data_IF_259982230439
#
_entry.id   IF_259982230439
#
_cell.length_a   1.000
_cell.length_b   1.000
_cell.length_c   1.000
_cell.angle_alpha   90.00
_cell.angle_beta   90.00
_cell.angle_gamma   90.00
#
_symmetry.space_group_name_H-M   'P 1'
#
loop_
_entity.id
_entity.type
_entity.pdbx_description
1 polymer ?
#
# COMPACT_ATOMS: atom_id res chain seq x y z
N UNK A 1 10.56 10.27 -6.87
CA UNK A 1 11.26 9.14 -7.04
C UNK A 1 11.16 7.84 -5.85
N UNK A 2 11.88 8.23 -4.83
CA UNK A 2 11.33 7.52 -3.61
C UNK A 2 10.19 6.57 -3.51
N UNK A 3 9.14 7.28 -3.04
CA UNK A 3 7.29 6.89 -2.65
C UNK A 3 7.30 6.17 -4.24
N UNK A 4 7.47 6.17 -5.37
CA UNK A 4 7.35 5.50 -6.98
C UNK A 4 8.04 4.33 -6.61
N UNK A 5 8.89 4.16 -6.22
CA UNK A 5 9.70 2.67 -5.85
C UNK A 5 9.81 1.84 -5.00
N UNK A 6 8.50 2.95 -3.63
CA UNK A 6 8.53 1.88 -2.69
C UNK A 6 6.48 1.36 -2.77
N UNK A 7 5.65 2.19 -3.86
CA UNK A 7 4.40 1.54 -4.18
C UNK A 7 4.86 0.19 -5.02
N UNK A 8 5.94 0.04 -5.25
CA UNK A 8 7.07 -1.01 -6.63
C UNK A 8 7.11 -2.63 -5.47
N UNK A 9 7.44 -2.00 -4.55
CA UNK A 9 8.43 -2.70 -3.36
C UNK A 9 7.74 -3.28 -2.47
N UNK A 10 7.12 -2.43 -1.41
CA UNK A 10 6.31 -2.47 -0.21
C UNK A 10 4.79 -2.95 -0.42
N UNK A 11 5.05 -4.12 0.47
CA UNK A 11 3.35 -4.14 0.60
C UNK A 11 2.81 -3.83 1.16
N UNK A 12 1.16 -3.46 0.53
CA UNK A 12 0.22 -2.66 1.29
C UNK A 12 0.17 -2.18 2.55
N UNK A 13 0.37 -2.84 3.90
CA UNK A 13 0.36 -2.55 4.91
C UNK A 13 1.36 -2.41 5.62
N UNK A 14 2.60 -2.77 4.93
CA UNK A 14 3.81 -1.51 5.25
C UNK A 14 4.30 -0.85 4.60
N UNK A 15 3.37 -0.37 3.67
CA UNK A 15 3.24 1.20 3.07
C UNK A 15 2.65 1.89 3.94
N UNK A 16 1.30 1.20 4.26
CA UNK A 16 0.86 2.47 4.79
C UNK A 16 0.92 2.39 6.62
N UNK A 17 1.80 1.44 6.74
CA UNK A 17 2.11 1.90 8.37
C UNK A 17 3.79 2.87 8.10
N UNK A 18 4.68 3.06 7.29
CA UNK A 18 5.66 3.37 6.73
C UNK A 18 5.14 4.67 6.73
N UNK A 19 3.56 5.14 5.97
CA UNK A 19 3.61 6.46 5.79
C UNK A 19 3.11 6.74 6.89
N UNK A 20 2.43 6.64 8.46
CA UNK A 20 2.11 7.20 9.19
C UNK A 20 3.32 7.15 9.83
N UNK A 21 3.94 6.28 10.13
CA UNK A 21 5.76 6.47 10.66
C UNK A 21 5.88 7.75 10.06
N UNK A 22 6.31 8.13 8.95
CA UNK A 22 7.19 8.92 8.12
C UNK A 22 6.77 10.74 9.12
N UNK A 23 5.47 10.55 9.12
CA UNK A 23 4.58 11.53 9.60
C UNK A 23 4.95 11.89 10.82
N UNK A 24 5.11 10.91 11.67
CA UNK A 24 5.45 11.19 13.24
C UNK A 24 7.10 11.12 13.45
N UNK A 25 7.95 10.96 12.47
CA UNK A 25 9.01 11.36 12.40
C UNK A 25 9.23 12.52 11.70
N UNK A 26 8.33 13.25 10.77
CA UNK A 26 8.42 14.99 10.56
C UNK A 26 7.86 15.31 11.47
N UNK A 27 7.42 14.93 12.68
CA UNK A 27 6.62 15.90 13.49
C UNK A 27 7.84 15.93 14.92
N UNK A 28 8.47 14.87 15.27
CA UNK A 28 9.51 14.87 15.94
C UNK A 28 10.97 15.99 15.53
N UNK A 29 10.66 15.66 14.15
CA UNK A 29 11.97 16.29 13.37
C UNK A 29 11.95 18.16 13.54
N UNK A 30 10.72 18.75 13.50
CA UNK A 30 9.88 19.89 13.11
C UNK A 30 10.07 20.16 14.56
N UNK A 31 9.56 19.40 16.06
CA UNK A 31 9.82 19.68 17.38
C UNK A 31 11.17 19.84 18.06
N UNK A 32 12.63 19.64 17.16
CA UNK A 32 13.24 20.28 17.28
C UNK A 32 14.09 18.53 18.21
N UNK A 33 13.20 17.74 18.53
CA UNK A 33 13.58 16.25 19.27
C UNK A 33 14.47 15.41 18.59
N UNK A 34 15.27 15.75 18.23
CA UNK A 34 16.48 15.17 17.11
C UNK A 34 17.24 14.16 18.25
N UNK A 35 17.89 14.68 19.18
CA UNK A 35 18.11 13.81 20.01
C UNK A 35 17.80 12.66 21.15
N UNK A 36 16.41 12.59 21.02
CA UNK A 36 14.89 12.00 21.63
C UNK A 36 15.56 10.39 20.87
N UNK A 37 15.59 9.62 21.92
CA UNK A 37 15.68 7.80 21.78
C UNK A 37 14.25 7.45 20.62
N UNK A 38 13.34 8.45 20.75
CA UNK A 38 12.16 7.92 20.21
C UNK A 38 12.52 8.56 18.46
N UNK A 39 12.96 9.31 17.95
CA UNK A 39 13.52 9.64 16.94
C UNK A 39 14.85 8.30 16.26
N UNK A 40 15.17 7.90 16.86
CA UNK A 40 16.27 6.72 16.57
C UNK A 40 15.36 5.57 16.73
N UNK A 41 14.12 5.10 17.32
CA UNK A 41 13.91 3.82 17.51
C UNK A 41 12.41 4.04 16.16
N UNK A 42 11.91 5.31 15.57
CA UNK A 42 11.39 5.32 14.45
C UNK A 42 12.15 5.77 13.36
N UNK A 43 13.57 6.05 12.77
CA UNK A 43 14.70 5.91 12.20
C UNK A 43 14.77 4.33 11.99
N UNK A 44 14.85 3.37 12.72
CA UNK A 44 15.60 2.04 12.89
C UNK A 44 14.29 1.71 12.02
N UNK A 45 13.23 1.65 12.05
CA UNK A 45 11.58 1.00 11.57
C UNK A 45 11.94 1.77 10.13
N UNK A 46 11.57 2.77 9.79
CA UNK A 46 12.53 3.03 8.28
C UNK A 46 13.42 2.57 7.27
N UNK A 47 14.25 2.55 8.41
CA UNK A 47 15.59 1.57 7.52
C UNK A 47 15.82 0.35 7.22
N UNK A 48 14.43 -0.08 8.37
CA UNK A 48 14.47 -1.71 7.95
C UNK A 48 13.20 -1.40 6.82
N UNK A 49 12.69 -0.99 6.33
CA UNK A 49 11.58 -0.82 5.15
C UNK A 49 12.68 -0.42 4.28
N UNK A 50 13.45 0.40 4.61
CA UNK A 50 14.04 0.68 2.88
C UNK A 50 15.49 -0.12 2.53
N UNK A 51 15.39 -1.57 3.38
CA UNK A 51 16.66 -2.49 2.57
C UNK A 51 16.59 -2.97 1.36
N UNK A 52 15.64 -3.44 0.66
CA UNK A 52 14.94 -3.72 -0.45
C UNK A 52 14.59 -2.26 -1.41
N UNK A 53 14.41 -1.03 -1.25
CA UNK A 53 14.26 -0.20 -2.16
C UNK A 53 14.99 0.73 -2.64
N UNK A 54 15.38 -0.01 -3.73
CA UNK A 54 16.31 -0.25 -4.94
C UNK A 54 15.98 -0.58 -6.32
N UNK A 55 16.11 0.21 -7.07
CA UNK A 55 15.84 0.39 -8.31
C UNK A 55 15.91 2.07 -9.34
N UNK A 56 15.55 1.91 -10.53
CA UNK A 56 15.22 3.38 -11.09
C UNK A 56 13.93 3.82 -11.51
N UNK A 57 13.58 5.29 -11.07
CA UNK A 57 12.26 5.50 -11.64
C UNK A 57 12.55 6.38 -12.62
N UNK A 58 12.14 6.83 -13.75
CA UNK A 58 11.74 7.19 -14.61
C UNK A 58 10.38 8.17 -15.15
N UNK A 59 11.43 9.81 -15.04
CA UNK A 59 10.36 10.91 -14.83
C UNK A 59 10.10 11.42 -16.28
N UNK A 60 9.08 12.07 -16.42
CA UNK A 60 9.19 13.03 -17.14
C UNK A 60 8.86 14.62 -16.49
N UNK A 61 9.99 15.74 -16.65
CA UNK A 61 10.08 17.05 -16.47
C UNK A 61 9.01 18.07 -17.31
N UNK A 62 7.73 18.52 -16.81
CA UNK A 62 7.38 19.34 -17.95
C UNK A 62 6.45 20.33 -17.22
N UNK A 63 6.37 22.17 -17.90
CA UNK A 63 6.04 23.37 -17.37
C UNK A 63 5.54 23.34 -15.49
N UNK A 64 6.93 23.11 -14.72
CA UNK A 64 7.10 22.86 -14.02
C UNK A 64 6.25 21.20 -12.88
N UNK A 65 5.48 20.40 -13.86
CA UNK A 65 5.11 19.06 -13.10
C UNK A 65 6.06 17.86 -13.53
N UNK A 66 5.63 16.99 -12.90
CA UNK A 66 6.71 15.56 -12.11
C UNK A 66 5.54 14.55 -13.02
N UNK A 67 5.96 14.05 -14.46
CA UNK A 67 5.22 12.94 -14.13
C UNK A 67 6.02 11.56 -14.50
N UNK A 68 5.38 10.75 -13.97
CA UNK A 68 6.11 9.50 -13.51
C UNK A 68 5.25 9.29 -15.02
N UNK A 69 6.51 7.86 -15.59
CA UNK A 69 6.39 7.51 -16.92
C UNK A 69 6.77 5.97 -16.70
N UNK A 70 7.78 5.54 -15.72
CA UNK A 70 8.05 4.00 -15.14
C UNK A 70 9.10 4.12 -14.13
N UNK A 71 8.92 2.72 -13.59
CA UNK A 71 9.66 2.26 -12.50
C UNK A 71 10.08 0.99 -12.77
N UNK A 72 11.57 0.82 -12.42
CA UNK A 72 12.12 -0.66 -12.97
C UNK A 72 12.68 -0.81 -11.13
N UNK A 73 12.84 -2.24 -10.94
CA UNK A 73 13.29 -2.73 -9.45
C UNK A 73 13.68 -4.31 -9.74
N UNK A 74 14.66 -4.61 -8.94
CA UNK A 74 15.05 -6.17 -9.25
C UNK A 74 14.04 -7.00 -8.14
N UNK A 75 13.52 -5.70 -6.88
CA UNK A 75 12.97 -6.50 -5.55
C UNK A 75 11.56 -6.38 -6.16
N UNK A 76 11.10 -5.73 -7.08
CA UNK A 76 9.66 -5.72 -7.26
C UNK A 76 8.64 -6.44 -7.05
N UNK A 77 7.97 -6.35 -6.26
CA UNK A 77 6.63 -7.71 -5.84
C UNK A 77 5.56 -7.47 -6.94
N UNK A 78 5.53 -6.84 -8.07
CA UNK A 78 4.65 -6.83 -8.78
C UNK A 78 4.76 -7.89 -10.19
N UNK A 79 3.89 -8.67 -10.03
CA UNK A 79 4.12 -10.23 -11.30
C UNK A 79 2.55 -9.79 -11.91
N UNK A 80 3.17 -9.99 -13.57
CA UNK A 80 2.57 -9.72 -14.62
C UNK A 80 1.39 -10.41 -14.16
N UNK A 81 2.08 -11.91 -14.41
CA UNK A 81 1.14 -13.05 -15.20
C UNK A 81 -0.06 -13.14 -13.87
N UNK A 82 0.06 -12.62 -13.05
CA UNK A 82 -0.76 -12.80 -11.68
C UNK A 82 -1.34 -12.03 -12.06
N UNK A 83 -1.44 -10.31 -12.17
CA UNK A 83 -1.85 -9.21 -12.20
C UNK A 83 -2.76 -9.27 -14.17
N UNK A 84 -2.37 -9.77 -14.66
CA UNK A 84 -3.11 -9.91 -16.47
C UNK A 84 -4.40 -10.73 -16.25
N UNK A 85 -5.17 -10.36 -16.90
CA UNK A 85 -6.97 -10.79 -17.34
C UNK A 85 -6.79 -12.13 -17.40
N UNK A 86 -5.61 -12.72 -18.38
CA UNK A 86 -5.56 -14.04 -18.75
C UNK A 86 -5.62 -15.05 -17.62
N UNK A 87 -6.12 -15.84 -17.21
CA UNK A 87 -6.17 -17.24 -15.98
C UNK A 87 -4.80 -17.63 -15.95
N UNK A 88 -4.19 -17.08 -15.38
CA UNK A 88 -2.95 -17.80 -14.68
C UNK A 88 -3.12 -19.15 -14.10
N UNK A 89 -2.01 -19.93 -13.29
CA UNK A 89 -2.13 -21.09 -12.77
C UNK A 89 -2.14 -20.39 -11.05
N UNK A 90 -1.96 -19.16 -11.12
CA UNK A 90 -1.81 -19.26 -9.83
C UNK A 90 -2.65 -18.08 -9.35
N UNK A 91 -4.08 -17.91 -9.78
CA UNK A 91 -5.10 -17.17 -9.64
C UNK A 91 -6.39 -18.10 -9.97
N UNK A 92 -7.49 -18.38 -8.99
CA UNK A 92 -8.42 -18.95 -8.89
C UNK A 92 -9.22 -18.31 -8.60
N UNK A 93 -10.34 -17.48 -9.56
CA UNK A 93 -11.41 -16.61 -9.54
C UNK A 93 -12.52 -17.22 -8.63
N UNK A 94 -12.44 -18.14 -8.37
CA UNK A 94 -13.88 -19.04 -7.56
C UNK A 94 -13.78 -18.44 -5.74
N UNK A 95 -11.93 -18.54 -5.49
CA UNK A 95 -11.68 -18.21 -4.01
C UNK A 95 -11.86 -16.58 -3.86
N UNK A 96 -12.51 -15.71 -5.19
CA UNK A 96 -12.53 -14.40 -4.64
C UNK A 96 -13.76 -14.58 -4.10
N UNK A 97 -14.86 -15.12 -4.54
CA UNK A 97 -16.14 -15.36 -3.89
C UNK A 97 -16.31 -15.45 -2.39
N UNK A 98 -16.18 -16.63 -2.35
CA UNK A 98 -15.76 -16.78 -0.94
C UNK A 98 -14.81 -15.96 0.38
N UNK A 99 -13.92 -15.03 -0.31
CA UNK A 99 -12.94 -14.24 0.04
C UNK A 99 -14.02 -12.71 0.49
N UNK A 100 -14.98 -12.29 -0.86
CA UNK A 100 -15.76 -11.76 -1.00
C UNK A 100 -16.50 -11.83 0.22
N UNK A 101 -17.49 -13.11 0.56
CA UNK A 101 -19.08 -12.89 1.48
C UNK A 101 -17.90 -13.43 2.75
N UNK A 102 -16.48 -13.40 3.29
CA UNK A 102 -16.13 -13.67 4.42
C UNK A 102 -16.02 -12.34 5.23
N UNK A 103 -15.18 -11.60 4.20
CA UNK A 103 -14.69 -10.21 4.33
C UNK A 103 -15.39 -9.72 4.60
N UNK A 104 -16.59 -9.61 3.45
CA UNK A 104 -17.88 -8.62 3.69
C UNK A 104 -19.16 -8.76 5.40
N UNK A 105 -18.93 -10.14 5.43
CA UNK A 105 -19.81 -10.46 6.82
C UNK A 105 -20.14 -9.77 8.11
N UNK A 106 -18.82 -9.25 8.26
CA UNK A 106 -18.58 -7.97 9.28
C UNK A 106 -19.68 -7.05 9.26
N UNK A 107 -19.75 -6.28 8.12
CA UNK A 107 -20.23 -5.07 7.30
C UNK A 107 -21.77 -5.53 7.21
N UNK A 108 -21.43 -6.26 6.74
CA UNK A 108 -23.38 -7.24 6.14
C UNK A 108 -24.40 -6.91 7.64
N UNK A 109 -23.33 -7.59 9.19
CA UNK A 109 -24.40 -8.07 10.04
C UNK A 109 -24.71 -6.79 10.64
N UNK A 110 -23.90 -5.76 10.39
CA UNK A 110 -23.62 -4.46 11.10
C UNK A 110 -24.80 -3.55 10.42
N UNK A 111 -24.82 -3.77 9.03
CA UNK A 111 -25.54 -3.28 8.59
C UNK A 111 -27.43 -3.34 9.00
N UNK A 112 -27.39 -4.89 8.74
CA UNK A 112 -28.68 -5.94 9.18
C UNK A 112 -29.19 -4.96 10.64
N UNK A 113 -28.34 -5.05 11.35
CA UNK A 113 -28.42 -5.01 12.81
C UNK A 113 -29.17 -3.32 12.87
N UNK A 114 -28.16 -2.39 12.06
CA UNK A 114 -29.07 -1.01 12.23
C UNK A 114 -30.28 -0.57 11.07
N UNK A 115 -30.51 -1.79 11.03
CA UNK A 115 -31.98 -1.20 10.05
C UNK A 115 -31.98 -0.75 8.91
N UNK A 116 -30.58 -1.04 7.95
CA UNK A 116 -30.22 -0.51 6.65
C UNK A 116 -30.01 -1.35 5.69
N UNK A 117 -30.24 -2.73 6.06
CA UNK A 117 -30.35 -3.09 5.08
C UNK A 117 -31.97 -3.37 4.29
N UNK A 118 -31.67 -3.02 3.19
CA UNK A 118 -33.30 -3.18 2.10
C UNK A 118 -32.92 -3.95 1.11
N UNK A 119 -33.47 -5.02 0.89
CA UNK A 119 -33.22 -6.44 0.15
C UNK A 119 -32.92 -5.46 -1.49
N UNK A 120 -31.27 -6.20 -1.74
CA UNK A 120 -31.58 -5.61 -3.39
C UNK A 120 -31.43 -6.79 -3.48
N UNK A 121 -32.59 -7.91 -3.49
CA UNK A 121 -33.09 -9.29 -4.52
C UNK A 121 -33.90 -9.17 -5.12
N UNK A 122 -34.72 -8.25 -4.83
CA UNK A 122 -35.74 -8.18 -6.21
C UNK A 122 -35.08 -7.48 -7.54
N UNK A 123 -34.52 -8.51 -8.45
CA UNK A 123 -34.42 -8.43 -9.71
C UNK A 123 -33.31 -9.37 -10.32
#
# INVERSE_FOLDING_TARGET
>A
AHQQLEELILDRDTYTAKKDMGNKFADIVYEGKWFTPLREAEQAFIESTQKYVTGEVKFKLYKGNIIKQGTTSPYSIYDEDIASFTTGELYNHKDAEGFINLFGLSSKVRAMKLGSFVELNDK
#
